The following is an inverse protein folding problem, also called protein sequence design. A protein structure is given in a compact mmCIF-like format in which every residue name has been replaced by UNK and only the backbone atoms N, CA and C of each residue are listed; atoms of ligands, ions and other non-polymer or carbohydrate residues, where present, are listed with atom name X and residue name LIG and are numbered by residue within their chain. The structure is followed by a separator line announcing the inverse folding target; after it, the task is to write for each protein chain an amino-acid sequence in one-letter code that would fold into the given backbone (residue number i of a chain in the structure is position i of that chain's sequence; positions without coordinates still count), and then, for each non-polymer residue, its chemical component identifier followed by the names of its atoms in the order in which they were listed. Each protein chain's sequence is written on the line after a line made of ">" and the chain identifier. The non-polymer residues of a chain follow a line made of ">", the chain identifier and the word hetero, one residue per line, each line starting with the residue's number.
data_IF_095939747927
#
_entry.id   IF_095939747927
#
_cell.length_a   1.000
_cell.length_b   1.000
_cell.length_c   1.000
_cell.angle_alpha   90.00
_cell.angle_beta   90.00
_cell.angle_gamma   90.00
#
_symmetry.space_group_name_H-M   'P 1'
#
loop_
_entity.id
_entity.type
_entity.pdbx_description
1 polymer ?
#
# COMPACT_ATOMS: atom_id res chain seq x y z
N UNK A 1 -26.32 -18.60 8.43
CA UNK A 1 -25.19 -18.22 8.10
C UNK A 1 -23.56 -17.99 9.02
N UNK A 2 -22.64 -18.64 9.28
CA UNK A 2 -21.86 -18.82 10.06
C UNK A 2 -21.10 -17.50 9.87
N UNK A 3 -21.41 -16.75 10.61
CA UNK A 3 -20.27 -14.94 11.02
C UNK A 3 -19.04 -15.64 11.35
N UNK A 4 -18.70 -16.90 12.03
CA UNK A 4 -17.71 -17.14 12.45
C UNK A 4 -16.11 -17.17 11.33
N UNK A 5 -16.14 -17.49 10.37
CA UNK A 5 -15.38 -17.11 9.68
C UNK A 5 -15.05 -16.13 9.32
N UNK A 6 -15.72 -14.79 9.16
CA UNK A 6 -15.51 -13.67 8.77
C UNK A 6 -15.14 -12.84 10.07
N UNK A 7 -15.31 -13.50 10.67
CA UNK A 7 -14.73 -12.81 12.31
C UNK A 7 -13.54 -13.31 12.38
N UNK A 8 -13.06 -14.27 12.26
CA UNK A 8 -11.99 -15.18 12.71
C UNK A 8 -10.98 -14.48 11.87
N UNK A 9 -11.30 -14.21 10.46
CA UNK A 9 -9.83 -13.80 9.18
C UNK A 9 -9.97 -12.14 9.83
N UNK A 10 -11.28 -11.43 10.34
CA UNK A 10 -10.98 -10.06 10.77
C UNK A 10 -9.90 -9.18 11.97
N UNK A 11 -10.07 -10.66 12.88
CA UNK A 11 -9.64 -10.65 14.31
C UNK A 11 -7.67 -10.69 13.99
N UNK A 12 -7.44 -11.71 13.40
CA UNK A 12 -6.03 -11.92 12.49
C UNK A 12 -5.48 -12.02 10.99
N UNK A 13 -6.30 -11.18 10.10
CA UNK A 13 -5.71 -10.83 8.87
C UNK A 13 -4.44 -12.19 8.58
N UNK A 14 -3.58 -12.33 9.32
CA UNK A 14 -2.27 -13.39 9.02
C UNK A 14 -2.94 -15.16 8.97
N UNK A 15 -4.04 -14.99 9.45
CA UNK A 15 -4.65 -16.45 9.28
C UNK A 15 -4.69 -17.19 8.37
N UNK A 16 -4.41 -18.78 7.79
CA UNK A 16 -4.78 -19.12 6.50
C UNK A 16 -6.43 -19.26 6.75
N UNK A 17 -6.31 -20.21 5.13
CA UNK A 17 -8.08 -20.66 5.20
C UNK A 17 -7.71 -22.05 6.02
N UNK A 18 -6.53 -22.76 6.51
CA UNK A 18 -6.83 -24.14 7.16
C UNK A 18 -6.34 -23.54 8.54
N UNK A 19 -5.81 -22.65 9.12
CA UNK A 19 -6.38 -21.95 10.69
C UNK A 19 -7.19 -21.39 11.18
N UNK A 20 -8.30 -21.24 9.69
CA UNK A 20 -9.56 -20.68 10.07
C UNK A 20 -10.97 -21.67 10.20
N UNK A 21 -10.43 -22.62 9.14
CA UNK A 21 -11.35 -24.34 9.60
C UNK A 21 -10.90 -24.49 10.84
N UNK A 22 -9.80 -25.06 11.17
CA UNK A 22 -9.40 -25.45 13.05
C UNK A 22 -10.07 -24.45 13.62
N UNK A 23 -9.92 -23.21 13.77
CA UNK A 23 -10.31 -22.32 14.52
C UNK A 23 -12.07 -22.22 14.88
N UNK A 24 -12.87 -22.46 13.39
CA UNK A 24 -14.05 -22.20 13.25
C UNK A 24 -14.66 -23.77 13.66
N UNK A 25 -13.95 -25.04 13.65
CA UNK A 25 -14.47 -26.08 13.38
C UNK A 25 -14.63 -26.47 15.17
N UNK A 26 -16.00 -26.72 15.67
CA UNK A 26 -16.36 -26.99 16.30
C UNK A 26 -16.41 -28.69 16.20
N UNK A 27 -16.65 -29.56 17.81
CA UNK A 27 -16.63 -30.91 18.06
C UNK A 27 -18.17 -31.15 17.57
N UNK A 28 -19.27 -30.48 17.85
CA UNK A 28 -20.21 -30.60 17.33
C UNK A 28 -21.25 -30.04 15.83
N UNK A 29 -20.14 -29.50 15.46
CA UNK A 29 -20.75 -29.05 13.94
C UNK A 29 -19.71 -29.25 12.69
N UNK A 30 -20.41 -29.79 11.69
CA UNK A 30 -20.10 -30.25 10.25
C UNK A 30 -19.52 -29.24 9.60
N UNK A 31 -17.76 -29.78 9.97
CA UNK A 31 -16.38 -29.16 9.24
C UNK A 31 -16.70 -28.17 7.91
N UNK A 32 -16.58 -27.10 8.31
CA UNK A 32 -16.63 -26.56 6.71
C UNK A 32 -15.51 -26.89 5.83
N UNK A 33 -15.44 -27.34 4.47
CA UNK A 33 -14.99 -27.53 3.38
C UNK A 33 -13.41 -26.47 3.49
N UNK A 34 -11.87 -26.29 3.35
CA UNK A 34 -11.61 -25.50 2.59
C UNK A 34 -11.89 -24.30 1.47
N UNK A 35 -12.19 -25.66 0.76
CA UNK A 35 -12.78 -24.50 -0.48
C UNK A 35 -14.05 -23.51 -0.47
N UNK A 36 -14.78 -24.02 0.89
CA UNK A 36 -15.99 -23.11 1.63
C UNK A 36 -15.63 -22.28 1.60
N UNK A 37 -14.45 -22.06 2.76
CA UNK A 37 -13.89 -21.10 3.84
C UNK A 37 -13.26 -20.07 2.45
N UNK A 38 -12.68 -20.49 1.38
CA UNK A 38 -11.84 -20.06 0.68
C UNK A 38 -12.61 -18.76 -0.36
N UNK A 39 -13.63 -19.19 -0.65
CA UNK A 39 -14.71 -19.06 -1.74
C UNK A 39 -15.93 -17.58 -0.84
N UNK A 40 -15.77 -18.30 0.22
CA UNK A 40 -16.67 -17.23 1.35
C UNK A 40 -15.69 -15.65 1.44
N UNK A 41 -14.59 -16.07 2.05
CA UNK A 41 -13.07 -14.51 1.56
C UNK A 41 -13.17 -14.19 0.99
N UNK A 42 -12.83 -14.83 -0.52
CA UNK A 42 -13.39 -13.88 -2.05
C UNK A 42 -14.38 -13.31 -1.87
N UNK A 43 -15.64 -13.75 -1.61
CA UNK A 43 -17.03 -13.00 -1.95
C UNK A 43 -16.94 -11.55 -0.84
N UNK A 44 -16.17 -12.03 0.22
CA UNK A 44 -15.92 -10.98 0.84
C UNK A 44 -14.70 -9.79 0.64
N UNK A 45 -14.27 -10.02 -0.33
CA UNK A 45 -12.36 -8.80 -0.25
C UNK A 45 -11.36 -9.93 0.36
N UNK A 46 -11.54 -10.55 0.94
CA UNK A 46 -10.64 -10.71 2.14
C UNK A 46 -9.64 -12.03 1.47
N UNK A 47 -9.75 -12.08 0.42
CA UNK A 47 -8.90 -13.37 -0.28
C UNK A 47 -7.31 -12.36 -1.24
N UNK A 48 -6.15 -13.43 -0.71
CA UNK A 48 -4.82 -12.26 -1.17
C UNK A 48 -3.62 -11.93 -0.22
N UNK A 49 -4.32 -11.86 1.18
CA UNK A 49 -4.02 -11.86 2.55
C UNK A 49 -3.26 -12.76 2.87
N UNK A 50 -2.47 -13.71 2.23
CA UNK A 50 -1.71 -14.78 2.46
C UNK A 50 -0.09 -13.42 2.69
N UNK A 51 -0.11 -13.42 4.29
CA UNK A 51 1.20 -12.50 4.94
C UNK A 51 2.36 -13.84 3.94
N UNK A 52 3.35 -13.14 3.12
CA UNK A 52 4.32 -13.89 3.06
C UNK A 52 5.81 -13.92 3.44
N UNK A 53 5.08 -14.66 4.81
CA UNK A 53 5.74 -15.06 5.81
C UNK A 53 6.66 -16.44 5.67
N UNK A 54 6.54 -17.37 5.01
CA UNK A 54 7.62 -17.56 4.31
C UNK A 54 8.11 -17.37 3.66
N UNK A 55 7.89 -16.49 3.16
CA UNK A 55 8.90 -16.43 1.56
C UNK A 55 10.53 -16.31 1.62
N UNK A 56 11.38 -16.93 1.27
CA UNK A 56 12.51 -16.92 1.44
C UNK A 56 13.57 -15.54 0.46
N UNK A 57 14.71 -15.26 0.47
CA UNK A 57 15.05 -14.29 -0.23
C UNK A 57 14.96 -14.78 -1.63
N UNK A 58 14.64 -15.74 -1.88
CA UNK A 58 14.61 -16.13 -3.76
C UNK A 58 13.43 -15.86 -4.46
N UNK A 59 12.05 -15.83 -3.48
CA UNK A 59 10.47 -15.33 -3.28
C UNK A 59 10.38 -13.46 -3.40
N UNK A 60 11.48 -13.22 -2.66
CA UNK A 60 11.55 -12.14 -2.34
C UNK A 60 11.98 -10.78 -3.93
N UNK A 61 13.02 -11.86 -4.25
CA UNK A 61 13.98 -11.63 -5.85
C UNK A 61 12.79 -11.35 -7.12
N UNK A 62 11.81 -12.49 -7.06
CA UNK A 62 10.94 -12.39 -8.07
C UNK A 62 9.65 -11.66 -7.97
N UNK A 63 9.72 -10.73 -6.64
CA UNK A 63 8.64 -9.61 -6.50
C UNK A 63 9.05 -8.45 -7.38
N UNK A 64 7.74 -7.84 -7.75
CA UNK A 64 7.88 -6.58 -8.22
C UNK A 64 7.38 -5.33 -7.27
N UNK A 65 7.75 -4.56 -7.10
CA UNK A 65 7.42 -3.69 -6.08
C UNK A 65 7.25 -2.18 -6.87
N UNK A 66 6.03 -1.91 -6.45
CA UNK A 66 5.64 -0.73 -7.28
C UNK A 66 4.76 0.79 -5.87
N UNK A 67 5.11 1.44 -6.73
CA UNK A 67 4.70 2.83 -5.73
C UNK A 67 4.21 4.00 -6.45
N UNK A 68 3.11 5.08 -6.02
CA UNK A 68 3.03 6.06 -6.61
C UNK A 68 3.53 7.54 -5.48
N UNK A 69 4.49 8.39 -5.99
CA UNK A 69 5.55 9.29 -5.08
C UNK A 69 5.27 10.52 -6.05
N UNK A 70 4.52 11.78 -4.78
CA UNK A 70 4.71 12.80 -4.78
C UNK A 70 5.98 13.70 -5.01
N UNK A 71 6.75 14.47 -5.97
CA UNK A 71 7.82 15.31 -5.46
C UNK A 71 7.26 16.62 -5.71
N UNK A 72 7.23 17.33 -4.49
CA UNK A 72 6.91 18.72 -4.78
C UNK A 72 7.97 19.84 -5.54
N UNK A 73 8.14 20.53 -6.98
CA UNK A 73 9.06 21.09 -6.78
C UNK A 73 9.26 22.45 -6.40
N UNK A 74 8.24 23.30 -5.49
CA UNK A 74 8.35 24.43 -4.60
C UNK A 74 8.29 23.49 -3.16
N UNK A 75 9.25 24.34 -2.10
CA UNK A 75 8.67 24.11 -0.59
C UNK A 75 9.02 22.50 -0.70
N UNK A 76 9.40 21.79 0.98
CA UNK A 76 9.74 20.50 1.36
C UNK A 76 8.03 20.18 2.35
N UNK A 77 7.89 19.12 2.01
CA UNK A 77 6.94 18.27 3.18
C UNK A 77 7.17 18.64 4.80
N UNK A 78 8.81 19.02 5.06
CA UNK A 78 9.26 18.22 5.95
C UNK A 78 9.31 20.34 6.70
N UNK A 79 10.02 19.76 7.82
CA UNK A 79 10.17 20.87 8.97
C UNK A 79 11.34 21.86 8.42
N UNK A 80 11.29 23.37 8.19
CA UNK A 80 12.61 23.93 7.58
C UNK A 80 12.93 24.56 9.24
N UNK A 81 13.79 23.91 9.76
CA UNK A 81 14.86 24.95 10.69
C UNK A 81 15.42 26.16 10.38
N UNK A 82 14.78 27.72 11.11
CA UNK A 82 15.48 28.54 10.67
C UNK A 82 16.29 29.13 12.31
N UNK A 83 17.63 29.11 12.44
CA UNK A 83 17.84 30.57 13.45
C UNK A 83 17.41 32.21 13.66
N UNK A 84 16.97 32.07 14.64
CA UNK A 84 16.26 33.88 14.55
C UNK A 84 16.99 34.24 15.96
N UNK A 85 16.90 35.47 16.25
CA UNK A 85 16.80 36.61 17.28
C UNK A 85 15.59 36.61 18.27
N UNK A 86 15.79 36.37 19.67
CA UNK A 86 13.94 36.27 20.09
C UNK A 86 13.68 37.78 19.63
N UNK A 87 12.04 37.23 19.62
CA UNK A 87 11.30 38.78 19.21
C UNK A 87 10.73 38.63 17.65
N UNK A 88 12.30 37.98 16.94
CA UNK A 88 12.21 38.20 15.20
C UNK A 88 11.37 37.56 14.75
N UNK A 89 10.22 37.09 15.58
CA UNK A 89 9.72 35.70 14.34
C UNK A 89 8.65 36.17 13.23
N UNK A 90 8.66 37.29 13.24
CA UNK A 90 7.59 37.93 12.06
C UNK A 90 8.80 38.59 10.75
N UNK A 91 9.81 38.74 11.08
CA UNK A 91 10.76 39.46 10.78
C UNK A 91 11.38 38.81 9.11
N UNK A 92 11.15 40.15 7.76
CA UNK A 92 10.57 39.08 6.96
C UNK A 92 12.29 38.29 6.37
N UNK A 93 13.21 38.60 6.76
CA UNK A 93 14.12 38.27 6.91
C UNK A 93 14.72 36.14 7.30
N UNK A 94 13.80 36.22 8.36
CA UNK A 94 13.72 34.81 8.75
C UNK A 94 12.50 34.07 8.61
N UNK A 95 11.79 34.90 7.62
CA UNK A 95 10.68 33.72 7.16
C UNK A 95 10.85 33.31 5.71
N UNK A 96 10.02 31.43 5.97
CA UNK A 96 10.46 31.26 4.42
C UNK A 96 9.73 31.41 3.57
N UNK A 97 10.02 32.11 2.35
CA UNK A 97 9.17 32.81 1.51
C UNK A 97 8.55 31.23 0.65
N UNK A 98 7.01 31.59 0.66
CA UNK A 98 6.18 30.17 0.42
C UNK A 98 5.21 30.83 -1.11
N UNK A 99 5.80 29.62 -1.80
CA UNK A 99 4.76 30.03 -3.17
C UNK A 99 3.39 30.00 -2.84
N UNK A 100 2.51 31.01 -3.47
CA UNK A 100 1.03 30.72 -3.49
C UNK A 100 0.62 29.51 -4.31
N UNK A 101 -0.31 28.50 -4.14
CA UNK A 101 -0.41 27.20 -4.36
C UNK A 101 0.38 26.33 -4.30
N UNK A 102 1.53 26.26 -3.33
CA UNK A 102 2.64 24.92 -3.43
C UNK A 102 3.32 25.21 -4.78
N UNK A 103 3.27 26.24 -5.84
CA UNK A 103 4.32 25.90 -6.77
C UNK A 103 4.54 24.38 -7.81
N UNK A 104 3.61 24.05 -7.48
CA UNK A 104 3.57 22.81 -8.12
C UNK A 104 4.31 21.30 -7.69
N UNK A 105 3.71 20.60 -8.08
CA UNK A 105 4.32 19.03 -7.59
C UNK A 105 4.06 18.27 -9.19
N UNK A 106 5.08 17.24 -8.88
CA UNK A 106 5.25 15.91 -10.04
C UNK A 106 5.02 14.95 -9.45
N UNK A 107 3.55 14.09 -9.95
CA UNK A 107 3.03 12.81 -9.15
C UNK A 107 4.05 11.80 -10.73
N UNK A 108 4.65 10.42 -9.90
CA UNK A 108 5.40 9.61 -10.56
C UNK A 108 4.88 8.30 -10.23
N UNK A 109 4.94 7.36 -10.98
CA UNK A 109 4.86 6.25 -10.68
C UNK A 109 6.13 5.74 -10.65
N UNK A 110 6.83 4.35 -10.15
CA UNK A 110 7.78 3.69 -10.71
C UNK A 110 6.94 1.93 -10.08
N UNK A 111 8.32 1.20 -10.69
CA UNK A 111 8.47 -0.27 -10.01
C UNK A 111 9.43 -0.50 -10.03
N UNK A 112 10.19 -1.49 -9.33
CA UNK A 112 11.14 -2.14 -9.02
C UNK A 112 11.34 -3.47 -8.64
N UNK A 113 12.52 -4.25 -8.98
CA UNK A 113 12.66 -5.70 -8.51
C UNK A 113 14.15 -5.62 -7.41
N UNK A 114 14.60 -6.52 -7.01
CA UNK A 114 15.88 -6.77 -6.20
C UNK A 114 16.99 -6.91 -7.49
N UNK A 115 16.55 -7.44 -8.57
CA UNK A 115 17.70 -7.87 -9.91
C UNK A 115 17.64 -5.81 -10.91
N UNK A 116 16.34 -5.10 -10.60
CA UNK A 116 16.63 -4.50 -11.63
C UNK A 116 15.31 -3.18 -11.51
N UNK A 117 15.70 -2.30 -11.90
CA UNK A 117 14.48 -0.79 -11.92
C UNK A 117 13.63 -0.95 -13.17
N UNK A 118 12.37 -0.89 -12.59
CA UNK A 118 11.52 -0.89 -13.77
C UNK A 118 11.27 0.40 -14.37
N UNK A 119 10.11 0.74 -15.11
CA UNK A 119 10.34 1.89 -15.72
C UNK A 119 9.32 2.80 -14.55
N UNK A 120 9.94 4.57 -14.95
CA UNK A 120 9.72 5.51 -13.83
C UNK A 120 8.77 6.54 -14.94
N UNK A 121 7.66 6.53 -14.42
CA UNK A 121 6.55 7.42 -15.52
C UNK A 121 6.15 8.59 -14.83
N UNK A 122 6.05 9.49 -15.53
CA UNK A 122 5.27 11.25 -14.81
C UNK A 122 3.80 11.26 -15.16
N UNK A 123 2.90 10.90 -14.09
CA UNK A 123 1.84 11.16 -14.24
C UNK A 123 1.42 12.03 -14.58
N UNK A 124 0.48 12.60 -15.62
CA UNK A 124 0.11 14.02 -15.83
C UNK A 124 -1.75 13.95 -15.60
N UNK A 125 -2.14 14.84 -14.50
CA UNK A 125 -3.26 14.91 -13.93
C UNK A 125 -4.07 13.74 -12.27
N UNK A 126 -5.11 13.41 -12.55
CA UNK A 126 -5.38 12.43 -11.54
C UNK A 126 -5.36 10.84 -11.53
N UNK A 127 -4.83 10.30 -11.46
CA UNK A 127 -4.39 9.03 -11.66
C UNK A 127 -6.05 8.17 -11.62
N UNK A 128 -6.11 7.69 -13.34
CA UNK A 128 -7.27 6.87 -13.60
C UNK A 128 -7.42 5.06 -13.51
N UNK A 129 -8.36 4.76 -13.77
CA UNK A 129 -8.12 2.95 -13.46
C UNK A 129 -7.82 2.39 -14.56
N UNK A 130 -7.60 3.35 -16.01
CA UNK A 130 -7.37 2.89 -17.18
C UNK A 130 -5.59 2.66 -17.09
N UNK A 131 -4.92 4.31 -16.34
CA UNK A 131 -3.52 4.46 -16.65
C UNK A 131 -2.87 3.26 -15.65
N UNK A 132 -3.69 2.75 -14.70
CA UNK A 132 -2.98 1.47 -13.67
C UNK A 132 -3.07 0.37 -14.50
N UNK A 133 -4.17 -0.09 -14.87
CA UNK A 133 -3.85 -1.58 -16.05
C UNK A 133 -3.25 -1.39 -17.06
N UNK A 134 -3.24 -0.07 -17.95
CA UNK A 134 -2.44 -0.16 -19.24
C UNK A 134 -0.79 -0.13 -18.93
N UNK A 135 -0.56 0.42 -17.90
CA UNK A 135 0.90 0.20 -17.30
C UNK A 135 1.50 -1.47 -16.73
N UNK A 136 0.50 -1.78 -16.03
CA UNK A 136 0.49 -3.31 -15.73
C UNK A 136 0.69 -4.09 -16.68
N UNK A 137 0.06 -4.03 -18.56
CA UNK A 137 -0.21 -4.89 -18.95
C UNK A 137 0.86 -4.80 -20.08
N UNK A 138 1.52 -3.99 -20.42
CA UNK A 138 2.63 -3.75 -21.43
C UNK A 138 3.84 -3.44 -20.51
N UNK A 139 4.34 -3.36 -19.67
CA UNK A 139 5.69 -3.58 -19.29
C UNK A 139 6.09 -4.38 -17.52
N UNK A 140 5.52 -5.31 -17.09
CA UNK A 140 5.82 -5.94 -16.48
C UNK A 140 5.32 -7.62 -16.88
#
# INVERSE_FOLDING_TARGET
>A
MNRNNLRACREDPRRTSTDIQVSVTSPNEPVLSRRTIRRRLQVAGLHGRRPHLSWGPREWANHIWSDESRFNLFGTNGIQWIRRPIGSRYAPQYQCPTVKHGGGSVMVWGCFSDTSMGPLKRIVGTMDDMYTKTSWRTQC
#
